data_IF_315452700513
#
_entry.id   IF_315452700513
#
_cell.length_a   1.000
_cell.length_b   1.000
_cell.length_c   1.000
_cell.angle_alpha   90.00
_cell.angle_beta   90.00
_cell.angle_gamma   90.00
#
_symmetry.space_group_name_H-M   'P 1'
#
loop_
_entity.id
_entity.type
_entity.pdbx_description
1 polymer ?
#
# COMPACT_ATOMS: atom_id res chain seq x y z
N UNK A 1 -4.00 40.81 19.85
CA UNK A 1 -3.08 39.89 21.16
C UNK A 1 -2.60 38.80 20.96
N UNK A 2 -1.84 38.67 21.37
CA UNK A 2 -0.72 37.10 20.44
C UNK A 2 -1.42 36.18 21.37
N UNK A 3 -2.36 35.36 20.27
CA UNK A 3 -2.89 34.11 21.03
C UNK A 3 -2.01 33.03 21.55
N UNK A 4 -1.85 33.28 23.09
CA UNK A 4 -1.06 32.30 24.33
C UNK A 4 -0.98 30.92 23.52
N UNK A 5 0.11 30.69 22.79
CA UNK A 5 0.45 29.20 22.11
C UNK A 5 1.29 28.95 23.05
N UNK A 6 0.92 28.32 23.80
CA UNK A 6 1.69 27.48 25.53
C UNK A 6 2.65 26.44 24.81
N UNK A 7 3.86 26.46 24.76
CA UNK A 7 4.86 25.76 24.41
C UNK A 7 4.43 24.19 24.65
N UNK A 8 4.34 23.33 23.81
CA UNK A 8 3.95 22.15 25.00
C UNK A 8 5.43 21.09 25.29
N UNK A 9 5.81 21.24 26.67
CA UNK A 9 6.94 20.32 26.94
C UNK A 9 6.96 19.32 26.07
N UNK A 10 7.98 19.22 25.32
CA UNK A 10 8.53 18.01 24.54
C UNK A 10 8.77 16.96 25.37
N UNK A 11 8.20 16.03 25.16
CA UNK A 11 8.31 14.44 25.82
C UNK A 11 9.54 14.25 25.47
N UNK A 12 9.84 13.19 26.75
CA UNK A 12 11.60 12.88 26.83
C UNK A 12 11.26 11.48 27.08
N UNK A 13 11.98 10.54 26.36
CA UNK A 13 12.19 9.36 26.75
C UNK A 13 12.64 8.77 27.84
N UNK A 14 12.29 7.26 28.27
CA UNK A 14 12.41 7.03 29.40
C UNK A 14 13.27 6.05 29.90
N UNK A 15 14.45 5.78 29.02
CA UNK A 15 15.59 4.75 28.44
C UNK A 15 15.07 3.55 28.43
N UNK A 16 13.97 3.18 27.75
CA UNK A 16 13.71 2.07 27.18
C UNK A 16 14.19 2.25 25.70
N UNK A 17 14.32 1.37 25.33
CA UNK A 17 14.14 1.03 23.55
C UNK A 17 13.43 0.37 22.78
N UNK A 18 13.15 0.47 21.72
CA UNK A 18 12.33 -0.27 20.23
C UNK A 18 13.31 -0.33 19.32
N UNK A 19 13.07 -1.88 18.65
CA UNK A 19 13.83 -1.85 17.34
C UNK A 19 12.71 -2.74 16.48
N UNK A 20 13.14 -2.82 15.18
CA UNK A 20 12.59 -3.51 13.86
C UNK A 20 12.17 -3.06 13.12
N UNK A 21 11.91 -3.60 11.96
CA UNK A 21 11.56 -2.96 10.62
C UNK A 21 10.31 -2.06 10.66
N UNK A 22 9.29 -1.80 11.47
CA UNK A 22 8.14 -0.78 11.77
C UNK A 22 8.39 -0.09 12.45
N UNK A 23 9.83 0.62 13.16
CA UNK A 23 10.56 1.37 14.19
C UNK A 23 11.34 2.15 13.44
N UNK A 24 10.86 3.97 13.92
CA UNK A 24 11.58 4.71 13.29
C UNK A 24 12.16 5.45 14.75
N UNK A 25 13.50 5.71 14.88
CA UNK A 25 14.07 6.43 15.97
C UNK A 25 13.77 8.06 15.89
N UNK A 26 13.83 8.28 16.21
CA UNK A 26 13.21 10.29 15.99
C UNK A 26 14.27 10.94 16.74
N UNK A 27 14.85 12.22 15.90
CA UNK A 27 15.23 13.28 16.14
C UNK A 27 15.36 13.97 17.71
N UNK A 28 14.26 13.73 18.55
CA UNK A 28 14.60 13.83 20.28
C UNK A 28 14.66 12.19 21.00
N UNK A 29 15.59 12.35 21.16
CA UNK A 29 16.66 11.07 21.65
C UNK A 29 15.70 10.50 22.95
N UNK A 30 15.59 8.57 22.88
CA UNK A 30 14.63 8.16 23.13
C UNK A 30 13.19 8.22 22.58
N UNK A 31 13.06 8.85 21.70
CA UNK A 31 11.73 8.65 21.19
C UNK A 31 11.21 7.91 19.88
N UNK A 32 10.51 7.05 19.34
CA UNK A 32 10.29 6.38 18.27
C UNK A 32 9.14 6.50 17.63
N UNK A 33 9.02 6.42 16.59
CA UNK A 33 8.11 5.87 16.01
C UNK A 33 7.29 4.83 15.17
N UNK A 34 6.24 4.31 15.66
CA UNK A 34 5.72 2.80 14.95
C UNK A 34 5.20 3.20 13.66
N UNK A 35 5.45 2.62 12.96
CA UNK A 35 5.00 2.43 11.11
C UNK A 35 4.22 1.09 11.35
N UNK A 36 2.08 1.41 11.10
CA UNK A 36 1.39 0.76 10.33
C UNK A 36 0.48 0.96 10.04
N UNK A 37 0.86 0.03 8.78
CA UNK A 37 0.08 0.23 7.57
C UNK A 37 -0.61 -1.05 6.78
N UNK A 38 -2.27 -1.01 7.80
CA UNK A 38 -3.12 -1.75 7.36
C UNK A 38 -3.54 -1.78 5.94
N UNK A 39 -3.21 -3.12 5.62
CA UNK A 39 -4.11 -3.40 3.52
C UNK A 39 -4.57 -2.62 3.24
N UNK A 40 -4.54 -1.69 2.51
CA UNK A 40 -5.46 -0.63 1.68
C UNK A 40 -5.87 0.18 2.58
N UNK A 41 -5.11 0.71 3.61
CA UNK A 41 -5.55 1.83 4.40
C UNK A 41 -7.01 1.34 5.39
N UNK A 42 -7.36 -0.05 5.36
CA UNK A 42 -8.60 -0.70 5.43
C UNK A 42 -8.36 -1.49 7.44
N UNK A 43 -7.87 -0.70 8.23
CA UNK A 43 -7.93 -1.30 9.72
C UNK A 43 -9.50 -1.77 10.20
N UNK A 44 -8.86 -3.04 11.14
CA UNK A 44 -10.34 -3.65 11.23
C UNK A 44 -10.80 -2.26 12.37
N UNK A 45 -12.20 -2.34 12.73
CA UNK A 45 -12.89 -1.19 13.29
C UNK A 45 -12.35 -1.63 14.94
N UNK A 46 -12.21 -2.99 15.58
CA UNK A 46 -12.00 -3.12 16.29
C UNK A 46 -10.55 -2.84 17.20
N UNK A 47 -9.62 -3.04 15.94
CA UNK A 47 -8.24 -2.66 16.06
C UNK A 47 -7.77 -1.16 16.09
N UNK A 48 -8.77 -0.47 15.66
CA UNK A 48 -8.63 1.13 15.84
C UNK A 48 -9.30 1.63 16.84
N UNK A 49 -9.94 1.41 17.08
CA UNK A 49 -10.60 0.99 18.43
C UNK A 49 -9.69 0.98 19.70
N UNK A 50 -9.33 -0.05 19.85
CA UNK A 50 -8.08 -0.60 20.29
C UNK A 50 -7.15 0.27 20.73
N UNK A 51 -6.60 0.76 19.62
CA UNK A 51 -5.09 1.39 19.21
C UNK A 51 -5.78 3.45 19.58
N UNK A 52 -7.00 3.34 19.55
CA UNK A 52 -7.49 5.05 20.10
C UNK A 52 -7.46 4.76 21.80
N UNK A 53 -8.37 3.78 22.27
CA UNK A 53 -8.15 3.86 23.87
C UNK A 53 -6.87 3.64 24.81
N UNK A 54 -5.51 3.08 23.68
CA UNK A 54 -4.25 2.54 24.29
C UNK A 54 -3.71 4.31 23.88
N UNK A 55 -3.67 5.07 22.77
CA UNK A 55 -3.02 6.44 22.42
C UNK A 55 -3.53 7.68 23.51
N UNK A 56 -4.95 7.19 24.38
CA UNK A 56 -5.33 8.45 25.45
C UNK A 56 -4.35 8.29 26.89
N UNK A 57 -3.78 6.92 26.50
CA UNK A 57 -3.06 6.68 28.45
C UNK A 57 -1.53 7.16 27.70
N UNK A 58 -1.15 7.29 26.45
CA UNK A 58 -0.23 8.00 26.24
C UNK A 58 0.74 9.09 26.00
N UNK A 59 1.01 9.55 27.18
CA UNK A 59 0.99 11.46 27.18
C UNK A 59 2.14 11.99 25.54
N UNK A 60 1.46 12.94 25.13
CA UNK A 60 1.99 13.88 24.06
C UNK A 60 2.15 12.68 22.40
N UNK A 61 1.40 11.36 22.61
CA UNK A 61 1.48 10.66 21.47
C UNK A 61 0.44 11.42 20.17
N UNK A 62 0.59 10.75 18.93
CA UNK A 62 0.13 11.71 17.74
C UNK A 62 -0.10 10.18 16.71
N UNK A 63 -1.36 10.38 16.07
CA UNK A 63 -1.60 9.42 15.25
C UNK A 63 -1.30 10.43 13.70
N UNK A 64 -0.05 10.21 12.75
CA UNK A 64 -0.42 10.76 11.67
C UNK A 64 -0.47 9.84 10.48
N UNK A 65 -1.39 10.39 9.29
CA UNK A 65 -1.66 9.84 8.02
C UNK A 65 -1.27 9.98 7.18
N UNK A 66 -0.36 9.67 6.07
CA UNK A 66 0.42 9.30 5.01
C UNK A 66 -0.70 9.23 3.32
N UNK A 67 -0.02 9.56 2.16
CA UNK A 67 -1.06 9.68 1.51
C UNK A 67 -1.12 7.84 1.03
N UNK A 68 0.05 7.57 1.15
CA UNK A 68 0.32 6.36 0.73
C UNK A 68 -0.66 4.85 1.94
N UNK A 69 -1.59 5.31 2.03
CA UNK A 69 -2.02 4.56 3.81
C UNK A 69 -1.13 4.29 4.09
N UNK A 70 -0.27 4.98 4.86
CA UNK A 70 0.37 4.41 6.21
C UNK A 70 0.25 5.23 7.02
N UNK A 71 -0.08 4.80 8.23
CA UNK A 71 0.14 5.25 9.51
C UNK A 71 1.45 5.37 10.69
N UNK A 72 1.75 6.88 11.29
CA UNK A 72 2.52 6.46 11.78
C UNK A 72 2.16 7.24 13.10
N UNK A 73 2.47 6.34 14.07
CA UNK A 73 2.22 6.92 15.90
C UNK A 73 3.81 7.01 15.91
N UNK A 74 3.54 8.53 16.87
CA UNK A 74 4.68 9.10 16.90
C UNK A 74 4.82 9.46 18.53
N UNK A 75 5.99 9.91 19.06
CA UNK A 75 5.97 10.38 20.36
C UNK A 75 6.03 9.15 21.69
N UNK A 76 6.30 7.95 20.86
CA UNK A 76 6.64 6.93 21.96
C UNK A 76 7.96 6.72 22.60
N UNK A 77 8.19 6.36 23.73
CA UNK A 77 9.24 5.73 24.22
C UNK A 77 9.60 4.68 23.72
N UNK A 78 10.60 4.01 24.20
CA UNK A 78 10.68 2.26 23.69
C UNK A 78 9.40 1.57 24.33
N UNK A 79 8.93 1.24 25.45
CA UNK A 79 7.96 0.21 25.80
C UNK A 79 6.66 1.17 25.57
N UNK A 80 6.33 2.23 25.16
CA UNK A 80 5.15 2.06 24.46
C UNK A 80 5.19 1.96 22.77
N UNK A 81 5.97 2.11 22.52
CA UNK A 81 6.32 1.80 21.08
C UNK A 81 6.20 0.17 21.03
N UNK A 82 6.91 -0.94 21.83
CA UNK A 82 6.64 -2.07 21.94
C UNK A 82 4.95 -2.51 22.04
N UNK A 83 4.12 -1.76 22.92
CA UNK A 83 2.87 -2.17 22.71
C UNK A 83 2.36 -1.60 21.74
N UNK A 84 2.56 -0.54 21.31
CA UNK A 84 1.49 -0.15 19.73
C UNK A 84 2.35 -0.73 18.80
N UNK A 85 3.40 -1.68 18.76
CA UNK A 85 3.90 -2.84 17.58
C UNK A 85 3.15 -3.89 17.68
N UNK A 86 2.55 -4.38 19.02
CA UNK A 86 1.39 -5.56 19.29
C UNK A 86 -0.10 -5.20 19.00
N UNK A 87 -0.32 -3.82 19.30
CA UNK A 87 -1.88 -3.41 18.82
C UNK A 87 -1.47 -3.52 17.64
N UNK A 88 -1.15 -2.80 16.75
CA UNK A 88 -1.02 -2.77 15.23
C UNK A 88 0.20 -3.97 14.73
N UNK A 89 0.03 -5.03 14.92
CA UNK A 89 0.26 -6.36 14.65
C UNK A 89 -0.41 -6.82 13.50
N UNK A 90 -1.74 -6.28 13.19
CA UNK A 90 -2.55 -6.61 11.66
C UNK A 90 -1.92 -5.60 10.38
N UNK A 91 -0.75 -5.71 9.84
CA UNK A 91 0.07 -4.63 9.20
C UNK A 91 0.53 -5.69 8.09
N UNK A 92 0.55 -4.66 7.16
CA UNK A 92 1.26 -5.14 5.71
C UNK A 92 2.86 -5.99 6.07
N UNK A 93 3.23 -7.03 5.53
CA UNK A 93 4.13 -7.69 5.88
C UNK A 93 5.42 -8.11 4.57
N UNK A 94 4.78 -7.37 3.76
CA UNK A 94 5.26 -7.88 2.50
C UNK A 94 4.83 -6.03 1.53
N UNK A 95 6.32 -6.11 0.90
CA UNK A 95 6.30 -4.22 -0.22
C UNK A 95 4.86 -4.79 -1.27
N UNK A 96 4.41 -5.89 -1.64
CA UNK A 96 3.41 -6.14 -2.54
C UNK A 96 2.01 -5.54 -1.57
N UNK A 97 2.30 -6.23 0.23
CA UNK A 97 1.02 -5.91 0.84
C UNK A 97 0.87 -3.93 1.14
N UNK A 98 1.82 -3.50 1.35
CA UNK A 98 1.90 -1.77 0.90
C UNK A 98 0.90 -1.33 0.04
N UNK A 99 0.64 -2.35 -1.25
CA UNK A 99 -0.68 -1.33 -2.03
C UNK A 99 -1.69 -0.38 -1.94
N UNK A 100 -1.43 0.29 -2.78
CA UNK A 100 -2.32 1.36 -2.65
C UNK A 100 -3.99 1.41 -3.25
N UNK A 101 -4.91 1.23 -2.39
CA UNK A 101 -5.94 0.93 -3.07
C UNK A 101 -7.26 1.93 -2.75
N UNK A 102 -7.77 3.14 -3.97
CA UNK A 102 -9.09 4.02 -2.96
C UNK A 102 -10.01 3.15 -2.89
N UNK A 103 -10.78 3.86 -2.00
CA UNK A 103 -12.17 3.10 -1.49
C UNK A 103 -13.19 2.41 -2.08
N UNK A 104 -12.75 2.79 -3.61
CA UNK A 104 -13.90 2.03 -4.40
C UNK A 104 -15.43 2.27 -4.61
N UNK A 105 -16.34 1.27 -5.09
CA UNK A 105 -17.62 1.50 -6.07
C UNK A 105 -18.81 1.01 -4.73
N UNK A 106 -17.84 0.16 -4.04
CA UNK A 106 -18.45 -0.39 -2.88
C UNK A 106 -19.12 1.16 -1.70
N UNK A 107 -18.36 1.71 -1.74
CA UNK A 107 -18.38 3.04 -0.97
C UNK A 107 -18.86 4.43 -1.74
N UNK A 108 -18.13 4.76 -3.03
CA UNK A 108 -17.69 5.54 -3.76
C UNK A 108 -18.71 6.01 -4.86
N UNK A 109 -19.61 6.98 -4.52
CA UNK A 109 -20.63 6.86 -5.46
C UNK A 109 -20.48 7.24 -7.12
N UNK A 110 -19.31 7.77 -7.32
CA UNK A 110 -18.90 7.55 -9.11
C UNK A 110 -17.53 6.94 -9.56
N UNK A 111 -17.56 5.98 -8.27
CA UNK A 111 -16.51 4.61 -8.29
C UNK A 111 -17.09 3.39 -9.82
N UNK A 112 -16.44 3.60 -10.46
CA UNK A 112 -16.97 1.98 -11.44
C UNK A 112 -16.15 0.93 -11.41
N UNK A 113 -15.82 0.63 -10.39
CA UNK A 113 -15.24 -0.55 -9.90
C UNK A 113 -15.33 -0.57 -8.02
N UNK A 114 -14.84 -1.79 -7.48
CA UNK A 114 -14.57 -2.10 -5.97
C UNK A 114 -13.02 -2.30 -6.28
N UNK A 115 -12.34 -1.04 -5.92
CA UNK A 115 -10.64 -1.17 -5.98
C UNK A 115 -10.50 -2.05 -4.74
N UNK A 116 -11.11 -1.86 -3.79
CA UNK A 116 -10.71 -2.56 -2.27
C UNK A 116 -11.08 -4.32 -2.60
N UNK A 117 -12.10 -4.79 -3.07
CA UNK A 117 -12.44 -6.14 -2.76
C UNK A 117 -11.16 -6.53 -4.09
N UNK A 118 -10.93 -5.70 -5.55
CA UNK A 118 -9.79 -6.09 -6.23
C UNK A 118 -8.17 -6.39 -5.42
N UNK A 119 -7.83 -5.41 -4.79
CA UNK A 119 -6.34 -5.52 -3.52
C UNK A 119 -6.44 -7.13 -2.91
N UNK A 120 -7.69 -6.86 -2.28
CA UNK A 120 -8.11 -8.20 -0.90
C UNK A 120 -7.86 -9.39 -2.29
N UNK A 121 -8.05 -9.55 -3.06
CA UNK A 121 -8.03 -10.55 -4.02
C UNK A 121 -6.68 -10.84 -4.66
N UNK A 122 -5.85 -10.17 -5.09
CA UNK A 122 -4.56 -10.04 -5.43
C UNK A 122 -3.76 -10.31 -4.20
N UNK A 123 -3.98 -9.70 -3.03
CA UNK A 123 -3.22 -10.20 -2.27
C UNK A 123 -3.35 -11.07 -1.53
N UNK A 124 -4.38 -12.03 -1.55
CA UNK A 124 -4.92 -13.33 -1.20
C UNK A 124 -4.23 -14.31 -2.13
N UNK A 125 -4.56 -14.04 -3.48
CA UNK A 125 -3.84 -14.83 -4.54
C UNK A 125 -1.90 -14.92 -4.68
N UNK A 126 -1.78 -13.94 -4.17
CA UNK A 126 0.19 -13.57 -4.12
C UNK A 126 0.29 -14.34 -3.05
N UNK A 127 -0.19 -13.76 -1.81
CA UNK A 127 -0.03 -14.97 0.29
C UNK A 127 -0.39 -16.60 -0.66
N UNK A 128 -1.61 -16.84 -1.22
CA UNK A 128 -1.39 -18.20 -1.17
C UNK A 128 -0.45 -19.37 -2.09
N UNK A 129 -0.07 -18.54 -3.73
CA UNK A 129 1.35 -18.58 -4.10
C UNK A 129 2.19 -18.69 -3.60
N UNK A 130 2.50 -17.95 -1.96
CA UNK A 130 4.08 -17.67 -1.89
C UNK A 130 4.76 -17.42 -2.42
N UNK A 131 4.47 -16.36 -3.34
CA UNK A 131 5.66 -15.01 -3.81
C UNK A 131 6.39 -14.66 -3.13
N UNK A 132 7.74 -14.60 -3.30
CA UNK A 132 8.50 -13.77 -2.41
C UNK A 132 8.61 -12.27 -2.22
N UNK A 133 8.82 -11.43 -1.34
CA UNK A 133 8.66 -10.55 -0.69
C UNK A 133 9.80 -9.57 -1.92
N UNK A 134 9.41 -8.75 -2.38
CA UNK A 134 10.49 -8.26 -3.49
C UNK A 134 10.32 -8.70 -4.88
N UNK A 135 9.66 -9.54 -5.11
CA UNK A 135 9.42 -10.15 -6.69
C UNK A 135 7.92 -9.55 -7.06
N UNK A 136 7.53 -8.62 -6.85
CA UNK A 136 6.40 -8.08 -6.84
C UNK A 136 6.03 -6.35 -6.44
N UNK A 137 5.99 -5.65 -7.15
CA UNK A 137 6.06 -4.36 -6.65
C UNK A 137 4.98 -3.72 -5.95
N UNK A 138 4.62 -2.51 -5.23
CA UNK A 138 3.35 -2.41 -4.32
C UNK A 138 3.19 -1.79 -5.97
N UNK A 139 1.60 -1.73 -5.89
CA UNK A 139 0.44 -1.86 -6.85
C UNK A 139 -0.40 -0.86 -6.68
N UNK A 140 -0.88 0.24 -7.41
CA UNK A 140 -2.10 1.24 -7.22
C UNK A 140 -3.25 1.16 -8.10
N UNK A 141 -4.63 1.35 -7.43
CA UNK A 141 -5.70 0.31 -7.67
C UNK A 141 -6.63 2.25 -7.59
N UNK A 142 -7.08 2.81 -8.73
CA UNK A 142 -8.41 3.33 -8.46
C UNK A 142 -9.77 2.87 -9.19
N UNK A 143 -10.85 2.61 -8.43
CA UNK A 143 -11.66 2.24 -9.09
C UNK A 143 -12.68 3.06 -9.84
N UNK A 144 -11.64 3.87 -10.86
CA UNK A 144 -12.33 4.98 -11.72
C UNK A 144 -11.72 5.88 -11.91
N UNK A 145 -11.45 6.52 -13.07
CA UNK A 145 -10.60 7.78 -13.72
C UNK A 145 -9.86 8.64 -12.71
N UNK A 146 -11.00 8.96 -11.89
CA UNK A 146 -10.56 10.23 -10.90
C UNK A 146 -9.20 9.71 -9.98
N UNK A 147 -8.64 8.55 -10.23
CA UNK A 147 -7.12 8.72 -9.82
C UNK A 147 -6.77 8.75 -8.51
N UNK A 148 -8.64 8.04 -7.34
CA UNK A 148 -7.73 8.58 -5.83
C UNK A 148 -7.08 7.10 -5.47
N UNK A 149 -6.75 6.35 -5.93
CA UNK A 149 -5.53 5.40 -5.55
C UNK A 149 -4.45 5.54 -6.69
N UNK A 150 -3.86 6.58 -7.57
CA UNK A 150 -2.82 7.03 -7.89
C UNK A 150 -2.48 5.86 -9.01
N UNK A 151 -2.76 5.40 -9.72
CA UNK A 151 -2.82 4.15 -10.64
C UNK A 151 -1.76 4.91 -11.68
N UNK A 152 -1.52 5.93 -11.91
CA UNK A 152 -0.76 6.72 -12.87
C UNK A 152 0.70 6.59 -12.21
N UNK A 153 0.97 6.70 -10.90
CA UNK A 153 2.08 7.14 -10.67
C UNK A 153 2.81 5.92 -10.18
N UNK A 154 1.98 4.93 -9.73
CA UNK A 154 2.51 3.28 -9.23
C UNK A 154 3.58 2.67 -10.06
N UNK A 155 4.35 1.66 -9.58
CA UNK A 155 5.05 1.00 -10.71
C UNK A 155 4.52 0.17 -11.71
N UNK A 156 2.68 -0.52 -11.73
CA UNK A 156 2.28 -0.99 -11.89
C UNK A 156 0.79 -0.37 -11.19
N UNK A 157 0.00 0.14 -12.12
CA UNK A 157 -1.12 1.10 -11.74
C UNK A 157 -2.66 0.29 -12.57
N UNK A 158 -3.70 0.26 -11.73
CA UNK A 158 -4.83 -0.41 -12.26
C UNK A 158 -5.89 0.77 -12.19
N UNK A 159 -6.60 0.87 -13.21
CA UNK A 159 -7.87 2.08 -13.55
C UNK A 159 -8.98 1.08 -14.04
N UNK A 160 -9.91 1.36 -12.78
CA UNK A 160 -11.15 0.27 -13.41
C UNK A 160 -12.12 1.25 -14.32
N UNK A 161 -12.77 0.19 -15.11
CA UNK A 161 -13.63 0.28 -16.41
C UNK A 161 -14.37 -0.38 -16.03
N UNK A 162 -14.28 -0.80 -17.85
CA UNK A 162 -15.14 -2.02 -18.69
C UNK A 162 -14.29 -2.79 -19.67
N UNK A 163 -14.57 -3.83 -20.10
CA UNK A 163 -14.62 -4.50 -21.62
C UNK A 163 -15.65 -5.21 -21.95
N UNK A 164 -15.20 -5.32 -23.20
CA UNK A 164 -16.85 -5.81 -24.22
C UNK A 164 -15.80 -7.35 -24.31
N UNK A 165 -16.92 -8.22 -24.36
CA UNK A 165 -16.48 -9.73 -24.27
C UNK A 165 -18.13 -10.44 -24.84
N UNK A 166 -18.24 -10.79 -25.75
CA UNK A 166 -20.09 -11.73 -26.01
C UNK A 166 -20.73 -10.89 -26.32
N UNK A 167 -21.04 -9.64 -26.49
CA UNK A 167 -21.58 -8.40 -26.65
C UNK A 167 -22.17 -7.51 -25.58
N UNK A 168 -21.27 -7.99 -24.02
CA UNK A 168 -21.67 -7.66 -23.08
C UNK A 168 -19.75 -7.09 -22.18
N UNK A 169 -20.53 -6.10 -21.51
CA UNK A 169 -19.73 -5.15 -20.82
C UNK A 169 -19.48 -5.79 -19.32
N UNK A 170 -17.63 -6.52 -19.08
CA UNK A 170 -17.55 -6.85 -17.77
C UNK A 170 -16.77 -6.14 -17.55
N UNK A 171 -16.27 -6.56 -16.06
CA UNK A 171 -15.47 -5.56 -15.26
C UNK A 171 -14.18 -5.86 -15.73
N UNK A 172 -13.65 -4.73 -15.48
CA UNK A 172 -12.27 -4.96 -16.36
C UNK A 172 -11.46 -3.80 -15.58
N UNK A 173 -10.31 -3.59 -15.64
CA UNK A 173 -9.25 -2.95 -15.29
C UNK A 173 -7.90 -2.14 -16.74
N UNK A 174 -8.15 -1.11 -16.72
CA UNK A 174 -6.60 -0.16 -17.76
C UNK A 174 -5.08 -0.63 -16.79
N UNK A 175 -4.43 -1.66 -17.22
CA UNK A 175 -3.31 -1.41 -16.87
C UNK A 175 -2.24 -0.32 -17.19
N UNK A 176 -1.22 0.05 -16.66
CA UNK A 176 -0.44 1.19 -16.31
C UNK A 176 0.98 0.22 -15.91
N UNK A 177 1.75 1.00 -16.74
CA UNK A 177 2.80 0.37 -16.30
C UNK A 177 4.19 1.03 -16.22
N UNK A 178 5.14 1.82 -15.68
CA UNK A 178 6.52 2.12 -15.45
C UNK A 178 5.99 3.54 -14.51
N UNK A 179 4.94 3.88 -13.73
CA UNK A 179 4.71 5.07 -13.22
C UNK A 179 6.07 5.01 -11.97
N UNK A 180 6.61 6.08 -11.63
CA UNK A 180 7.39 6.45 -10.54
C UNK A 180 7.18 7.41 -9.78
N UNK A 181 7.18 7.46 -8.50
CA UNK A 181 6.99 8.58 -7.12
C UNK A 181 7.81 8.81 -6.47
N UNK A 182 8.58 8.32 -6.51
CA UNK A 182 10.32 8.54 -5.86
C UNK A 182 10.57 10.24 -6.24
N UNK A 183 10.74 11.15 -5.30
CA UNK A 183 10.40 12.65 -5.40
C UNK A 183 12.10 13.00 -6.28
N UNK A 184 12.35 13.98 -7.31
CA UNK A 184 13.05 14.30 -8.71
C UNK A 184 13.67 12.67 -9.25
N UNK A 185 11.81 11.90 -9.26
CA UNK A 185 12.10 11.00 -10.55
C UNK A 185 10.77 10.92 -10.78
N UNK A 186 9.98 11.39 -10.67
CA UNK A 186 8.46 11.12 -10.66
C UNK A 186 7.91 10.81 -12.26
N UNK A 187 7.79 10.26 -12.46
CA UNK A 187 6.85 9.27 -13.96
C UNK A 187 6.18 9.35 -13.94
N UNK A 188 5.05 9.35 -15.30
CA UNK A 188 3.69 8.52 -15.55
C UNK A 188 3.56 7.35 -15.91
N UNK A 189 2.96 6.01 -15.50
CA UNK A 189 3.27 5.00 -16.17
C UNK A 189 2.31 5.46 -17.54
N UNK A 190 2.18 4.48 -18.52
CA UNK A 190 1.91 4.31 -19.60
C UNK A 190 1.14 3.15 -19.61
N UNK A 191 -0.15 3.13 -20.99
CA UNK A 191 -1.73 2.53 -20.60
C UNK A 191 -0.98 1.64 -21.67
N UNK A 192 -1.04 0.08 -21.11
CA UNK A 192 -0.87 -0.93 -22.15
C UNK A 192 -1.81 -1.89 -22.36
N UNK A 193 -2.97 -1.49 -21.81
CA UNK A 193 -4.62 -1.95 -22.13
C UNK A 193 -5.10 -2.32 -20.95
N UNK A 194 -6.19 -3.37 -21.79
CA UNK A 194 -7.21 -3.64 -19.95
C UNK A 194 -7.20 -5.06 -19.94
N UNK A 195 -7.30 -5.42 -18.97
CA UNK A 195 -7.33 -6.89 -18.12
C UNK A 195 -9.16 -6.63 -17.71
N UNK A 196 -9.15 -8.41 -18.06
CA UNK A 196 -10.92 -8.71 -16.61
C UNK A 196 -10.10 -8.39 -15.51
N UNK A 197 -10.83 -7.99 -14.58
CA UNK A 197 -11.13 -8.24 -13.01
C UNK A 197 -10.53 -9.52 -12.90
N UNK A 198 -11.42 -10.17 -12.81
CA UNK A 198 -11.30 -11.80 -12.66
C UNK A 198 -9.87 -12.13 -13.08
N UNK A 199 -8.75 -11.67 -13.85
CA UNK A 199 -7.97 -12.06 -14.50
C UNK A 199 -6.66 -11.28 -13.77
N UNK A 200 -6.62 -10.17 -13.20
CA UNK A 200 -5.49 -9.54 -12.30
C UNK A 200 -4.89 -10.70 -11.23
N UNK A 201 -5.42 -11.07 -10.48
CA UNK A 201 -4.72 -11.62 -9.65
C UNK A 201 -3.74 -13.24 -10.08
N UNK A 202 -4.12 -13.67 -11.20
CA UNK A 202 -3.63 -14.63 -11.74
C UNK A 202 -2.16 -14.00 -12.78
N UNK A 203 -2.58 -13.12 -13.34
CA UNK A 203 -1.80 -12.15 -14.05
C UNK A 203 -0.19 -11.58 -12.97
N UNK A 204 -0.87 -11.42 -11.90
CA UNK A 204 0.16 -11.13 -10.82
C UNK A 204 0.74 -12.02 -10.09
N UNK A 205 0.19 -13.30 -10.05
CA UNK A 205 0.56 -14.44 -9.54
C UNK A 205 1.79 -14.96 -10.83
N UNK A 206 1.43 -15.01 -11.91
CA UNK A 206 1.78 -15.52 -13.12
C UNK A 206 3.60 -14.68 -13.05
N UNK A 207 3.21 -13.49 -13.14
CA UNK A 207 4.64 -12.43 -13.37
C UNK A 207 5.65 -12.59 -12.27
N UNK A 208 4.83 -12.63 -10.45
CA UNK A 208 5.88 -13.37 -9.55
C UNK A 208 6.19 -14.18 -9.26
N UNK A 209 5.59 -15.31 -10.36
CA UNK A 209 6.38 -16.99 -10.10
C UNK A 209 7.50 -16.42 -11.29
N UNK A 210 7.37 -15.96 -12.57
CA UNK A 210 8.54 -15.63 -13.48
C UNK A 210 9.67 -14.89 -12.30
N UNK A 211 9.34 -13.73 -11.90
CA UNK A 211 10.52 -12.90 -11.15
C UNK A 211 11.30 -13.68 -10.32
N UNK A 212 10.35 -14.65 -9.59
CA UNK A 212 10.84 -15.39 -8.39
C UNK A 212 11.79 -16.54 -9.27
N UNK A 213 11.66 -17.45 -9.75
CA UNK A 213 12.24 -18.65 -11.00
C UNK A 213 13.74 -17.82 -10.89
N UNK A 214 13.53 -16.78 -11.49
CA UNK A 214 15.12 -15.77 -12.11
C UNK A 214 15.85 -15.43 -10.85
N UNK A 215 15.29 -15.02 -9.62
CA UNK A 215 15.62 -15.15 -8.23
C UNK A 215 16.48 -13.45 -8.27
N UNK A 216 15.59 -12.83 -8.76
CA UNK A 216 15.43 -11.52 -9.17
C UNK A 216 14.35 -10.31 -8.46
N UNK A 217 14.06 -9.58 -7.73
CA UNK A 217 13.22 -8.36 -7.43
C UNK A 217 13.06 -7.79 -8.71
N UNK A 218 11.86 -6.99 -8.56
CA UNK A 218 10.99 -5.98 -9.56
C UNK A 218 11.91 -5.64 -10.01
N UNK A 219 12.61 -4.62 -9.88
CA UNK A 219 13.19 -3.67 -10.55
C UNK A 219 14.46 -4.03 -11.28
N UNK A 220 15.56 -5.30 -10.40
CA UNK A 220 15.99 -5.76 -11.53
C UNK A 220 15.56 -6.88 -12.21
N UNK A 221 14.28 -7.35 -12.31
CA UNK A 221 13.98 -8.00 -13.57
C UNK A 221 13.49 -7.39 -14.15
N UNK A 222 12.98 -5.84 -14.14
CA UNK A 222 12.30 -4.47 -15.08
C UNK A 222 13.87 -4.46 -16.18
N UNK A 223 14.71 -3.93 -15.29
CA UNK A 223 16.42 -3.55 -16.01
C UNK A 223 16.46 -4.53 -16.78
N UNK A 224 16.57 -5.76 -16.72
CA UNK A 224 17.40 -6.85 -17.01
C UNK A 224 16.37 -7.58 -18.12
N UNK A 225 15.02 -7.51 -18.37
CA UNK A 225 14.05 -7.99 -18.75
C UNK A 225 13.09 -6.81 -19.01
N UNK A 226 13.23 -5.59 -19.99
CA UNK A 226 12.65 -4.27 -20.27
C UNK A 226 11.74 -4.77 -20.95
N UNK A 227 11.26 -5.85 -21.94
CA UNK A 227 9.86 -6.21 -22.29
C UNK A 227 8.94 -7.35 -21.60
N UNK A 228 10.09 -7.77 -20.45
CA UNK A 228 9.35 -8.98 -19.67
C UNK A 228 8.06 -8.88 -19.29
N UNK A 229 7.94 -7.55 -18.40
CA UNK A 229 6.41 -7.77 -18.03
C UNK A 229 5.19 -7.60 -18.81
N UNK A 230 5.97 -6.58 -20.04
CA UNK A 230 4.85 -6.88 -21.33
C UNK A 230 4.57 -7.97 -21.79
N UNK A 231 5.22 -9.22 -21.99
CA UNK A 231 5.27 -10.42 -22.27
C UNK A 231 4.39 -10.96 -21.93
N UNK A 232 4.43 -11.15 -20.78
CA UNK A 232 3.65 -11.38 -19.67
C UNK A 232 2.16 -11.47 -19.55
N UNK A 233 2.02 -9.65 -19.16
CA UNK A 233 0.84 -9.07 -19.75
C UNK A 233 -0.29 -9.36 -20.59
N UNK A 234 0.88 -9.29 -21.75
CA UNK A 234 0.00 -9.87 -23.31
C UNK A 234 -1.20 -11.05 -23.36
N UNK A 235 -0.96 -11.74 -22.42
CA UNK A 235 -2.28 -13.18 -22.68
C UNK A 235 -2.84 -12.55 -21.68
N UNK A 236 -3.42 -11.55 -20.77
CA UNK A 236 -4.44 -10.73 -20.31
C UNK A 236 -4.81 -9.79 -21.05
N UNK A 237 -4.45 -8.93 -21.85
CA UNK A 237 -4.67 -7.82 -22.58
C UNK A 237 -5.20 -8.44 -23.34
N UNK A 238 -6.53 -6.80 -23.79
CA UNK A 238 -7.15 -6.91 -25.57
C UNK A 238 -6.55 -5.47 -25.69
#
# INVERSE_FOLDING_TARGET
>A
AAAGIKEKQSKTGDGSSASGERVLEQKQPGLYTVIWHPIGGQPRPETLAALGEMMQTIDGTELRLAPDETAYIINLTGAEAEKILEATKETAQTKFETSVSCIGASICQVGARDSQALLQACVKAVGEAQIPDGALPQIHISGCPSSCGTHQTGPMGFRGGVRMADGKAQPAFVFYLGGNEVQGKETMGRELGTMFESEIPSFLVKLGKEIAARGLDFESYRTQYPDGIEKVAAEYLA
#
